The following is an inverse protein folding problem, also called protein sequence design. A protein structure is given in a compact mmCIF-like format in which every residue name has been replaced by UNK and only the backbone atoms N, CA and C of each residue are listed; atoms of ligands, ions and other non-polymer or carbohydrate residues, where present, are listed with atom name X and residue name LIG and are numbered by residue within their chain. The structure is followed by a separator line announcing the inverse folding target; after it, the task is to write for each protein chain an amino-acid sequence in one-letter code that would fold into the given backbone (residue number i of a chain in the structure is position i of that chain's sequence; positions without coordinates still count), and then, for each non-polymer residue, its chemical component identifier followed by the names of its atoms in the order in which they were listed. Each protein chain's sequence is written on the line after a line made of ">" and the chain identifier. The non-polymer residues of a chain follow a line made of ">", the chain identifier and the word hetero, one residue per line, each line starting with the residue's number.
data_IF_696717049304
#
_entry.id   IF_696717049304
#
_cell.length_a   1.000
_cell.length_b   1.000
_cell.length_c   1.000
_cell.angle_alpha   90.00
_cell.angle_beta   90.00
_cell.angle_gamma   90.00
#
_symmetry.space_group_name_H-M   'P 1'
#
loop_
_entity.id
_entity.type
_entity.pdbx_description
1 polymer ?
#
# COMPACT_ATOMS: atom_id res chain seq x y z
N UNK A 1 -15.54 22.27 -21.51
CA UNK A 1 -15.92 21.00 -21.53
C UNK A 1 -14.45 20.27 -21.37
N UNK A 2 -13.60 19.80 -20.67
CA UNK A 2 -12.24 19.01 -21.00
C UNK A 2 -12.28 17.70 -20.57
N UNK A 3 -12.22 16.92 -21.70
CA UNK A 3 -12.25 15.17 -21.72
C UNK A 3 -10.77 15.53 -21.43
N UNK A 4 -10.73 14.73 -19.88
CA UNK A 4 -9.82 14.05 -19.06
C UNK A 4 -9.46 12.98 -20.10
N UNK A 5 -8.64 12.42 -20.97
CA UNK A 5 -8.23 11.36 -21.18
C UNK A 5 -7.42 10.62 -20.15
N UNK A 6 -8.05 9.31 -20.28
CA UNK A 6 -6.71 8.57 -18.85
C UNK A 6 -5.64 8.16 -20.09
N UNK A 7 -4.90 8.81 -19.58
CA UNK A 7 -3.56 8.60 -20.12
C UNK A 7 -2.73 8.08 -19.25
N UNK A 8 -2.02 6.68 -19.34
CA UNK A 8 -1.33 5.88 -18.68
C UNK A 8 0.35 7.25 -18.74
N UNK A 9 0.67 7.47 -17.87
CA UNK A 9 2.18 7.79 -17.88
C UNK A 9 2.78 7.02 -18.73
N UNK A 10 2.64 6.89 -19.53
CA UNK A 10 3.84 6.41 -20.26
C UNK A 10 5.11 6.97 -20.36
N UNK A 11 5.84 6.66 -18.98
CA UNK A 11 7.45 7.35 -19.54
C UNK A 11 8.04 6.06 -20.29
N UNK A 12 8.53 6.43 -21.51
CA UNK A 12 9.13 5.65 -22.27
C UNK A 12 9.25 4.43 -23.08
N UNK A 13 9.16 4.22 -24.27
CA UNK A 13 8.68 3.11 -25.01
C UNK A 13 10.43 2.06 -25.36
N UNK A 14 11.26 2.16 -24.38
CA UNK A 14 12.32 1.53 -25.03
C UNK A 14 13.38 0.71 -23.82
N UNK A 15 12.01 0.33 -22.70
CA UNK A 15 12.96 -0.28 -21.40
C UNK A 15 12.11 -1.89 -21.11
N UNK A 16 12.41 -2.80 -20.83
CA UNK A 16 12.02 -3.78 -20.66
C UNK A 16 11.96 -4.01 -18.87
N UNK A 17 10.68 -3.73 -18.38
CA UNK A 17 10.26 -3.60 -17.61
C UNK A 17 8.92 -3.36 -16.87
N UNK A 18 8.04 -3.36 -16.05
CA UNK A 18 6.60 -2.98 -15.52
C UNK A 18 7.14 -1.54 -15.03
N UNK A 19 5.32 -1.24 -15.28
CA UNK A 19 5.34 0.40 -15.51
C UNK A 19 4.39 0.13 -14.16
N UNK A 20 3.99 1.84 -13.70
CA UNK A 20 2.84 2.23 -13.18
C UNK A 20 1.49 2.71 -13.48
N UNK A 21 0.89 2.04 -13.05
CA UNK A 21 -0.75 2.38 -14.20
C UNK A 21 -1.57 3.32 -13.38
N UNK A 22 -2.07 4.34 -13.36
CA UNK A 22 -3.06 5.38 -12.53
C UNK A 22 -4.14 5.84 -13.06
N UNK A 23 -4.92 6.01 -12.43
CA UNK A 23 -6.56 5.86 -12.54
C UNK A 23 -7.67 6.47 -11.84
N UNK A 24 -8.07 7.61 -12.14
CA UNK A 24 -9.52 7.84 -10.77
C UNK A 24 -10.58 7.04 -11.20
N UNK A 25 -10.89 5.83 -11.53
CA UNK A 25 -11.34 5.01 -11.73
C UNK A 25 -11.22 3.73 -11.41
N UNK A 26 -12.11 3.46 -10.06
CA UNK A 26 -11.20 2.06 -9.08
C UNK A 26 -11.39 1.00 -9.84
N UNK A 27 -12.09 0.24 -10.59
CA UNK A 27 -12.22 -0.73 -11.24
C UNK A 27 -11.13 -0.76 -12.12
N UNK A 28 -10.05 0.38 -12.40
CA UNK A 28 -8.86 0.01 -12.95
C UNK A 28 -7.55 -0.12 -11.70
N UNK A 29 -7.70 -0.31 -11.41
CA UNK A 29 -6.91 -1.03 -10.15
C UNK A 29 -6.94 -2.51 -10.37
N UNK A 30 -7.70 -3.07 -11.67
CA UNK A 30 -7.45 -4.83 -11.93
C UNK A 30 -6.42 -4.81 -12.94
N UNK A 31 -5.92 -3.98 -13.68
CA UNK A 31 -4.76 -3.44 -14.23
C UNK A 31 -3.68 -4.03 -14.08
N UNK A 32 -3.38 -4.46 -12.41
CA UNK A 32 -2.15 -4.92 -11.67
C UNK A 32 -2.80 -6.49 -12.20
N UNK A 33 -3.35 -7.06 -12.84
CA UNK A 33 -2.98 -8.22 -13.46
C UNK A 33 -2.36 -8.11 -14.61
N UNK A 34 -2.41 -7.26 -15.19
CA UNK A 34 -1.55 -6.91 -16.48
C UNK A 34 0.20 -7.50 -16.06
N UNK A 35 0.78 -8.36 -17.06
CA UNK A 35 2.23 -8.76 -16.80
C UNK A 35 3.03 -7.63 -16.78
N UNK A 36 3.10 -6.25 -17.21
CA UNK A 36 3.79 -5.67 -17.22
C UNK A 36 3.61 -4.15 -16.56
N UNK A 37 2.72 -4.58 -15.41
CA UNK A 37 2.19 -3.45 -14.27
C UNK A 37 2.70 -4.16 -12.76
N UNK A 38 3.43 -3.21 -12.30
CA UNK A 38 3.86 -3.48 -10.46
C UNK A 38 2.85 -2.80 -9.59
N UNK A 39 2.23 -1.58 -9.77
CA UNK A 39 1.50 -0.78 -9.13
C UNK A 39 0.98 -0.39 -10.34
N UNK A 40 -0.14 -0.64 -9.47
CA UNK A 40 -1.87 0.07 -10.27
C UNK A 40 -2.33 0.71 -8.81
N UNK A 41 -2.84 2.24 -9.31
CA UNK A 41 -2.89 3.76 -8.50
C UNK A 41 -4.51 3.97 -8.84
N UNK A 42 -5.65 3.89 -7.55
CA UNK A 42 -6.87 4.59 -7.37
C UNK A 42 -6.64 6.03 -7.07
N UNK A 43 -6.30 7.33 -7.95
CA UNK A 43 -6.26 8.70 -7.36
C UNK A 43 -7.78 8.65 -7.38
N UNK A 44 -8.34 9.00 -5.71
CA UNK A 44 -9.83 9.39 -4.88
C UNK A 44 -9.16 10.56 -4.13
N UNK A 45 -10.41 11.68 -3.88
CA UNK A 45 -9.96 12.48 -2.80
C UNK A 45 -10.80 11.90 -1.70
N UNK A 46 -10.28 12.10 -0.30
CA UNK A 46 -11.23 11.67 1.13
C UNK A 46 -12.37 12.22 1.08
N UNK A 47 -13.44 11.92 1.76
CA UNK A 47 -14.87 12.80 2.10
C UNK A 47 -14.32 13.54 3.47
N UNK A 48 -14.77 14.75 3.78
CA UNK A 48 -14.37 15.62 5.01
C UNK A 48 -14.63 14.40 6.23
N UNK A 49 -15.72 13.57 6.08
CA UNK A 49 -16.34 12.56 6.75
C UNK A 49 -15.25 11.67 7.16
N UNK A 50 -14.65 10.68 6.28
CA UNK A 50 -14.03 9.40 6.60
C UNK A 50 -12.51 10.68 7.35
N UNK A 51 -11.88 11.64 6.77
CA UNK A 51 -10.88 12.31 7.58
C UNK A 51 -11.24 12.71 8.89
N UNK A 52 -12.05 12.91 9.30
CA UNK A 52 -12.78 13.09 10.79
C UNK A 52 -12.74 11.78 11.14
N UNK A 53 -13.35 11.14 11.04
CA UNK A 53 -13.15 9.99 11.26
C UNK A 53 -11.86 9.25 11.54
N UNK A 54 -10.51 9.22 10.56
CA UNK A 54 -9.85 8.90 10.65
C UNK A 54 -8.79 9.97 11.98
N UNK A 55 -8.98 10.81 11.90
CA UNK A 55 -8.47 11.93 12.92
C UNK A 55 -8.73 11.15 14.36
N UNK A 56 -10.02 11.18 14.89
CA UNK A 56 -10.60 10.44 15.60
C UNK A 56 -10.37 9.56 15.92
N UNK A 57 -10.48 8.49 15.13
CA UNK A 57 -9.74 6.53 15.39
C UNK A 57 -8.18 7.14 15.97
N UNK A 58 -7.25 7.95 15.52
CA UNK A 58 -5.59 8.42 15.88
C UNK A 58 -5.51 8.63 17.04
N UNK A 59 -6.64 10.15 17.51
CA UNK A 59 -6.27 10.64 18.64
C UNK A 59 -6.57 9.54 19.46
N UNK A 60 -7.68 8.53 19.84
CA UNK A 60 -8.71 7.71 20.89
C UNK A 60 -7.23 6.52 20.34
N UNK A 61 -6.60 6.39 20.22
CA UNK A 61 -5.53 5.12 19.60
C UNK A 61 -4.68 5.51 19.23
N UNK A 62 -3.63 6.16 19.36
CA UNK A 62 -2.19 6.89 19.25
C UNK A 62 -1.56 5.72 18.53
N UNK A 63 -1.66 4.61 19.47
CA UNK A 63 -0.43 3.50 19.33
C UNK A 63 -1.24 2.39 18.69
N UNK A 64 -2.51 2.39 18.01
CA UNK A 64 -3.22 1.57 17.09
C UNK A 64 -2.49 0.20 16.05
N UNK A 65 -2.11 -0.52 16.66
CA UNK A 65 -2.15 -1.60 15.75
C UNK A 65 -3.12 -3.04 15.63
N UNK A 66 -3.47 -2.70 14.70
CA UNK A 66 -4.98 -3.70 14.40
C UNK A 66 -4.48 -5.03 13.43
N UNK A 67 -4.66 -5.83 13.90
CA UNK A 67 -4.20 -7.25 12.94
C UNK A 67 -4.37 -7.95 12.78
N UNK A 68 -5.86 -8.55 11.81
CA UNK A 68 -6.72 -9.72 11.63
C UNK A 68 -7.14 -9.80 10.17
N UNK A 69 -7.54 -11.20 10.54
CA UNK A 69 -7.45 -12.01 9.36
C UNK A 69 -9.36 -11.99 9.19
N UNK A 70 -10.03 -11.90 8.64
CA UNK A 70 -11.75 -11.46 8.45
C UNK A 70 -11.69 -12.00 7.16
N UNK A 71 -13.60 -12.37 7.21
CA UNK A 71 -13.99 -12.95 5.96
C UNK A 71 -15.16 -11.33 5.20
N UNK A 72 -14.84 -11.12 4.49
CA UNK A 72 -15.28 -9.49 3.47
C UNK A 72 -16.63 -8.87 4.17
N UNK A 73 -17.61 -10.19 4.17
CA UNK A 73 -18.99 -9.43 4.80
C UNK A 73 -19.03 -9.20 6.27
N UNK A 74 -18.06 -10.00 7.19
CA UNK A 74 -17.48 -8.93 8.63
C UNK A 74 -16.64 -8.14 8.91
N UNK A 75 -16.10 -7.63 7.87
CA UNK A 75 -15.24 -6.58 8.08
C UNK A 75 -16.01 -5.54 9.10
N UNK A 76 -17.35 -4.74 8.95
CA UNK A 76 -17.83 -4.04 9.45
C UNK A 76 -18.00 -4.12 10.91
N UNK A 77 -18.37 -5.39 11.24
CA UNK A 77 -19.10 -5.77 12.48
C UNK A 77 -17.40 -6.10 13.23
N UNK A 78 -16.68 -6.77 12.44
CA UNK A 78 -15.09 -6.40 13.37
C UNK A 78 -14.28 -5.05 13.50
N UNK A 79 -14.44 -4.19 12.83
CA UNK A 79 -14.21 -2.80 12.85
C UNK A 79 -14.38 -2.48 13.77
N UNK A 80 -15.81 -1.84 13.76
CA UNK A 80 -16.72 -1.43 14.87
C UNK A 80 -16.88 -2.11 16.31
N UNK A 81 -16.25 -3.23 16.41
CA UNK A 81 -16.45 -3.61 17.69
C UNK A 81 -14.81 -3.65 18.18
N UNK A 82 -13.60 -3.30 17.23
CA UNK A 82 -12.44 -3.02 17.64
C UNK A 82 -11.97 -1.57 17.43
N UNK A 83 -12.23 -1.00 16.83
CA UNK A 83 -12.68 0.74 17.10
C UNK A 83 -13.70 1.34 17.24
N UNK A 84 -14.27 0.54 17.87
CA UNK A 84 -15.49 1.24 18.53
C UNK A 84 -16.49 2.12 17.36
N UNK A 85 -17.78 2.25 17.43
CA UNK A 85 -19.12 2.55 16.55
C UNK A 85 -19.46 3.93 17.07
N UNK A 86 -19.23 4.84 16.41
CA UNK A 86 -19.57 6.31 16.49
C UNK A 86 -20.23 6.68 15.08
N UNK A 87 -20.90 7.88 15.01
CA UNK A 87 -21.39 8.67 13.67
C UNK A 87 -20.16 9.20 13.11
N UNK A 88 -19.20 9.54 13.94
CA UNK A 88 -17.80 10.16 13.26
C UNK A 88 -17.22 9.50 12.31
N UNK A 89 -16.99 8.21 13.06
CA UNK A 89 -16.12 7.21 12.88
C UNK A 89 -16.53 6.43 11.32
N UNK A 90 -18.10 6.21 11.87
CA UNK A 90 -18.37 5.14 10.64
C UNK A 90 -18.48 5.36 9.22
N UNK A 91 -18.09 6.65 8.54
CA UNK A 91 -17.96 6.47 7.48
C UNK A 91 -16.28 6.17 6.83
N UNK A 92 -15.40 6.34 8.03
CA UNK A 92 -14.06 5.80 7.68
C UNK A 92 -13.96 3.64 8.18
N UNK A 93 -15.07 3.89 8.50
CA UNK A 93 -15.01 2.12 8.59
C UNK A 93 -15.71 1.74 7.91
N UNK A 94 -16.62 2.28 7.24
CA UNK A 94 -17.30 1.73 5.95
C UNK A 94 -16.47 2.03 4.80
N UNK A 95 -15.81 3.08 4.48
CA UNK A 95 -14.71 3.14 3.49
C UNK A 95 -13.67 1.80 3.63
N UNK A 96 -13.21 1.65 4.76
CA UNK A 96 -11.78 0.63 5.02
C UNK A 96 -13.20 -1.24 4.46
N UNK A 97 -13.88 -1.24 5.02
CA UNK A 97 -14.82 -2.32 4.51
C UNK A 97 -15.42 -2.55 3.54
N UNK A 98 -15.70 -1.18 2.51
CA UNK A 98 -15.66 -1.47 1.22
C UNK A 98 -14.25 -1.85 0.19
N UNK A 99 -13.08 -1.39 0.83
CA UNK A 99 -11.60 -1.56 -0.02
C UNK A 99 -11.30 -3.22 0.04
N UNK A 100 -11.62 -3.38 1.68
CA UNK A 100 -11.46 -4.81 1.87
C UNK A 100 -12.31 -6.12 1.15
N UNK A 101 -13.70 -5.64 0.89
CA UNK A 101 -14.40 -6.28 -0.07
C UNK A 101 -14.24 -5.97 -2.00
N UNK A 102 -13.55 -4.58 -2.18
CA UNK A 102 -12.73 -4.93 -3.44
C UNK A 102 -11.88 -5.67 -3.77
N UNK A 103 -10.73 -5.64 -2.82
CA UNK A 103 -9.81 -6.45 -2.59
C UNK A 103 -10.07 -7.96 -3.00
N UNK A 104 -11.00 -8.25 -1.67
CA UNK A 104 -11.45 -9.55 -2.00
C UNK A 104 -12.09 -9.91 -3.61
N UNK A 105 -12.82 -9.43 -4.13
CA UNK A 105 -13.47 -9.57 -5.24
C UNK A 105 -12.65 -9.33 -6.64
N UNK A 106 -11.30 -8.68 -6.32
CA UNK A 106 -10.52 -8.43 -7.60
C UNK A 106 -9.57 -9.88 -7.31
N UNK A 107 -9.57 -10.90 -6.59
CA UNK A 107 -8.59 -11.79 -6.26
C UNK A 107 -9.17 -13.20 -6.20
N UNK A 108 -10.65 -12.91 -5.82
CA UNK A 108 -11.37 -14.19 -6.01
C UNK A 108 -11.30 -14.78 -4.40
N UNK A 109 -10.64 -13.97 -3.50
CA UNK A 109 -10.79 -14.13 -2.04
C UNK A 109 -12.06 -14.11 -1.17
N UNK A 110 -12.21 -15.21 -0.30
CA UNK A 110 -13.46 -14.86 0.71
C UNK A 110 -12.71 -14.19 1.61
N UNK A 111 -11.61 -14.38 2.11
CA UNK A 111 -11.10 -13.53 3.33
C UNK A 111 -9.73 -12.97 3.07
N UNK A 112 -9.30 -11.63 3.90
CA UNK A 112 -8.22 -10.85 3.48
C UNK A 112 -7.62 -10.92 5.12
N UNK A 113 -6.42 -10.90 5.23
CA UNK A 113 -5.67 -9.97 6.44
C UNK A 113 -5.60 -8.33 6.31
N UNK A 114 -6.43 -7.86 7.47
CA UNK A 114 -6.40 -6.19 7.41
C UNK A 114 -5.38 -5.98 8.36
N UNK A 115 -4.63 -4.81 7.86
CA UNK A 115 -3.69 -4.26 9.12
C UNK A 115 -4.32 -2.63 9.16
N UNK A 116 -4.15 -2.20 10.61
CA UNK A 116 -4.34 -0.41 10.39
C UNK A 116 -3.54 -0.08 11.85
N UNK A 117 -2.71 0.62 11.41
CA UNK A 117 -1.81 0.83 12.11
C UNK A 117 -1.49 2.27 12.31
N UNK A 118 -1.64 2.84 13.62
CA UNK A 118 -0.70 4.35 13.85
C UNK A 118 0.77 4.29 14.45
N UNK A 119 1.49 5.26 12.90
CA UNK A 119 2.72 5.05 12.79
C UNK A 119 3.69 6.65 13.22
N UNK A 120 4.51 6.54 14.28
CA UNK A 120 4.98 7.85 14.61
C UNK A 120 6.35 7.48 14.17
N UNK A 121 6.36 6.32 13.35
CA UNK A 121 8.19 5.85 13.05
C UNK A 121 7.96 5.29 11.58
N UNK A 122 8.81 5.78 10.38
CA UNK A 122 8.90 4.84 9.55
C UNK A 122 9.16 2.93 9.86
N UNK A 123 8.09 2.13 9.50
CA UNK A 123 8.09 0.79 9.62
C UNK A 123 9.20 0.21 9.35
N UNK A 124 9.20 0.43 7.49
CA UNK A 124 10.46 0.34 6.76
C UNK A 124 11.14 1.49 5.93
N UNK A 125 11.83 2.05 6.32
CA UNK A 125 12.37 3.52 5.63
C UNK A 125 13.48 3.14 4.97
N UNK A 126 13.50 2.24 4.51
CA UNK A 126 15.07 1.67 3.42
C UNK A 126 13.53 1.10 2.35
N UNK A 127 14.08 1.14 0.80
CA UNK A 127 13.50 0.80 0.00
C UNK A 127 13.76 -0.58 0.00
N UNK A 128 12.62 -1.52 -0.42
CA UNK A 128 13.14 -2.98 -0.93
C UNK A 128 11.54 -3.12 -1.40
N UNK A 129 11.19 -4.37 -1.74
CA UNK A 129 10.19 -5.31 -2.25
C UNK A 129 9.77 -6.20 -1.29
N UNK A 130 8.27 -6.90 -1.34
CA UNK A 130 7.57 -7.62 -0.19
C UNK A 130 7.62 -8.95 -0.99
N UNK A 131 8.05 -9.97 -0.38
CA UNK A 131 7.65 -11.05 -0.90
C UNK A 131 6.04 -11.50 -0.20
N UNK A 132 5.42 -10.87 -1.13
CA UNK A 132 4.21 -11.36 -0.81
C UNK A 132 3.57 -11.53 -2.86
N UNK A 133 2.09 -11.68 -2.94
CA UNK A 133 1.41 -11.89 -4.49
C UNK A 133 1.50 -10.29 -4.25
N UNK A 134 0.51 -9.62 -3.72
CA UNK A 134 0.23 -8.24 -3.92
C UNK A 134 -0.60 -7.87 -2.43
N UNK A 135 -0.32 -6.58 -2.64
CA UNK A 135 -0.77 -6.22 -1.38
C UNK A 135 -1.30 -4.40 -1.53
N UNK A 136 -2.43 -3.93 -1.11
CA UNK A 136 -3.29 -3.40 -1.27
C UNK A 136 -3.00 -2.09 -0.05
N UNK A 137 -2.65 -0.96 -0.34
CA UNK A 137 -2.15 0.65 1.04
C UNK A 137 -2.84 1.36 0.35
N UNK A 138 -3.24 2.04 1.58
CA UNK A 138 -3.88 3.64 1.91
C UNK A 138 -3.35 4.08 2.92
N UNK A 139 -3.37 5.59 3.16
CA UNK A 139 -2.98 6.52 3.85
C UNK A 139 -3.91 7.38 4.11
N UNK A 140 -4.39 6.96 5.41
CA UNK A 140 -5.70 8.21 5.54
C UNK A 140 -5.16 9.32 6.50
N UNK A 141 -4.28 9.45 7.05
CA UNK A 141 -3.94 10.51 7.48
C UNK A 141 -2.34 10.45 7.72
N UNK A 142 -1.01 11.39 7.16
CA UNK A 142 -0.31 12.00 7.07
C UNK A 142 0.44 11.37 5.57
N UNK A 143 1.60 11.26 5.39
CA UNK A 143 2.30 11.19 4.16
C UNK A 143 2.00 9.80 3.43
N UNK A 144 2.14 9.32 2.58
CA UNK A 144 1.65 8.01 1.87
C UNK A 144 2.97 7.37 1.35
N UNK A 145 2.75 5.86 0.70
CA UNK A 145 4.15 5.23 0.36
C UNK A 145 4.74 5.62 -0.44
N UNK A 146 6.24 5.21 -0.94
CA UNK A 146 7.13 5.86 -1.29
C UNK A 146 7.41 5.14 -2.17
N UNK A 147 7.55 4.77 -3.79
CA UNK A 147 8.09 3.93 -4.56
C UNK A 147 9.19 4.66 -5.56
N UNK A 148 9.64 3.42 -6.20
CA UNK A 148 10.43 3.92 -7.39
C UNK A 148 10.32 3.03 -8.47
N UNK A 149 9.65 3.67 -10.02
CA UNK A 149 10.05 3.49 -11.43
C UNK A 149 11.06 2.29 -11.33
N UNK A 150 10.19 1.09 -11.83
CA UNK A 150 11.41 -0.34 -12.19
C UNK A 150 12.49 0.02 -12.60
N UNK A 151 12.79 0.78 -13.79
CA UNK A 151 13.51 1.18 -14.69
C UNK A 151 14.70 1.89 -14.26
N UNK A 152 14.01 2.87 -13.02
CA UNK A 152 15.24 3.60 -12.31
C UNK A 152 15.60 3.02 -11.25
N UNK A 153 15.58 1.98 -11.22
CA UNK A 153 15.96 0.69 -9.48
C UNK A 153 17.40 0.46 -10.30
N UNK A 154 18.44 0.08 -9.41
CA UNK A 154 19.51 -1.01 -9.14
C UNK A 154 19.07 -2.06 -8.56
N UNK A 155 18.38 -2.98 -9.12
CA UNK A 155 18.14 -3.88 -7.80
C UNK A 155 18.79 -5.09 -7.49
N UNK A 156 20.40 -4.79 -7.84
CA UNK A 156 21.58 -5.36 -7.13
C UNK A 156 22.07 -4.70 -5.78
N UNK A 157 21.13 -3.73 -5.77
CA UNK A 157 21.69 -2.98 -4.04
C UNK A 157 20.54 -2.81 -3.40
N UNK A 158 19.60 -3.69 -3.13
CA UNK A 158 17.88 -3.57 -2.85
C UNK A 158 19.28 -5.13 -1.32
N UNK A 159 18.66 -4.76 -0.34
CA UNK A 159 18.97 -5.55 0.93
C UNK A 159 20.17 -5.57 0.94
N UNK A 160 20.89 -6.75 1.43
CA UNK A 160 22.30 -6.80 1.51
C UNK A 160 23.32 -6.04 0.33
N UNK A 161 22.75 -6.09 -0.79
CA UNK A 161 23.64 -5.59 -1.84
C UNK A 161 24.08 -4.16 -1.86
N UNK A 162 23.04 -3.35 -0.60
CA UNK A 162 23.75 -1.66 -0.26
C UNK A 162 25.01 -1.65 0.52
N UNK A 163 25.16 -2.83 1.09
CA UNK A 163 26.90 -2.69 1.59
C UNK A 163 26.37 -1.89 3.37
N UNK A 164 24.83 -1.56 4.03
CA UNK A 164 25.13 -1.11 4.84
C UNK A 164 24.98 0.54 4.54
N UNK A 165 25.07 1.05 3.61
CA UNK A 165 24.80 2.46 2.61
C UNK A 165 23.42 2.69 2.65
N UNK A 166 23.14 4.11 3.22
CA UNK A 166 21.68 4.78 2.75
C UNK A 166 21.42 4.63 1.50
N UNK A 167 19.67 4.52 1.57
CA UNK A 167 19.15 4.25 -0.42
C UNK A 167 19.88 5.74 -1.06
N UNK A 168 20.24 6.76 -1.00
CA UNK A 168 20.77 7.68 -1.81
C UNK A 168 22.39 7.61 -1.81
N UNK A 169 22.56 6.88 -0.94
CA UNK A 169 24.60 6.59 -0.98
C UNK A 169 24.79 5.33 -1.72
N UNK A 170 23.76 4.37 -1.51
CA UNK A 170 24.17 2.94 -2.05
C UNK A 170 24.17 2.65 -3.85
N UNK A 171 23.74 3.86 -4.32
CA UNK A 171 23.44 3.49 -5.90
C UNK A 171 22.20 2.42 -6.36
N UNK A 172 21.51 2.58 -5.34
CA UNK A 172 20.31 1.96 -5.53
C UNK A 172 19.64 2.99 -6.86
N UNK A 173 19.76 4.15 -6.73
CA UNK A 173 19.18 5.24 -7.69
C UNK A 173 19.75 6.07 -8.19
N UNK A 174 19.92 6.28 -9.30
CA UNK A 174 20.71 7.77 -9.64
C UNK A 174 19.98 9.38 -8.42
N UNK A 175 21.18 10.11 -8.47
CA UNK A 175 20.68 11.50 -7.39
C UNK A 175 19.17 12.23 -8.07
N UNK A 176 19.09 12.86 -9.27
CA UNK A 176 18.38 12.57 -10.30
C UNK A 176 17.08 12.44 -10.46
N UNK A 177 16.80 11.00 -9.88
CA UNK A 177 15.53 10.03 -9.51
C UNK A 177 14.35 11.02 -8.78
N UNK A 178 13.14 10.97 -9.78
CA UNK A 178 11.88 11.35 -8.68
C UNK A 178 11.55 10.38 -8.08
N UNK A 179 11.76 10.22 -6.47
CA UNK A 179 10.50 9.42 -5.86
C UNK A 179 9.66 9.61 -5.92
N UNK A 180 8.81 8.72 -6.65
CA UNK A 180 6.97 8.74 -6.55
C UNK A 180 6.77 8.52 -4.95
N UNK A 181 5.49 9.20 -4.68
CA UNK A 181 4.47 8.81 -3.07
C UNK A 181 3.44 8.82 -3.35
N UNK A 182 2.33 8.21 -2.95
CA UNK A 182 0.54 8.07 -2.41
C UNK A 182 0.28 9.09 -1.98
N UNK A 183 -0.42 9.97 -2.38
CA UNK A 183 -1.00 10.94 -1.30
C UNK A 183 -2.22 10.62 -0.48
N UNK A 184 -2.45 11.07 0.24
CA UNK A 184 -3.53 10.90 1.27
C UNK A 184 -4.92 10.43 0.95
N UNK A 185 -5.44 9.30 0.50
CA UNK A 185 -6.59 8.38 0.35
C UNK A 185 -6.21 7.90 -1.12
N UNK A 186 -4.71 7.76 -1.63
CA UNK A 186 -5.00 7.10 -2.94
C UNK A 186 -4.78 5.43 -2.26
N UNK A 187 -5.47 4.94 -3.35
CA UNK A 187 -5.52 3.44 -2.83
C UNK A 187 -4.56 2.73 -4.12
N UNK A 188 -3.23 1.52 -3.96
CA UNK A 188 -2.43 1.23 -4.32
C UNK A 188 -2.49 -0.49 -4.21
N UNK A 189 -2.75 -1.32 -5.64
CA UNK A 189 -2.18 -2.40 -5.84
C UNK A 189 -0.70 -2.53 -5.85
N UNK A 190 0.32 -3.25 -5.07
CA UNK A 190 1.53 -3.19 -5.27
C UNK A 190 1.83 -5.00 -5.14
N UNK A 191 2.34 -5.01 -6.08
CA UNK A 191 2.42 -6.42 -6.86
C UNK A 191 4.15 -7.09 -6.17
N UNK A 192 3.88 -8.15 -5.47
CA UNK A 192 4.89 -8.22 -5.10
C UNK A 192 5.86 -9.61 -5.85
N UNK A 193 7.05 -9.92 -4.75
CA UNK A 193 7.83 -11.53 -5.96
C UNK A 193 7.77 -12.21 -5.56
N UNK A 194 6.13 -12.77 -4.67
CA UNK A 194 5.77 -13.77 -5.46
C UNK A 194 4.68 -14.07 -6.41
N UNK A 195 4.08 -12.81 -6.79
CA UNK A 195 3.74 -13.02 -8.12
C UNK A 195 3.90 -13.91 -9.00
N UNK A 196 3.22 -14.44 -9.60
CA UNK A 196 3.70 -15.50 -10.68
C UNK A 196 4.15 -15.05 -11.82
N UNK A 197 5.48 -14.81 -12.33
CA UNK A 197 5.77 -14.49 -13.32
C UNK A 197 6.16 -12.76 -13.17
N UNK A 198 6.43 -12.50 -11.80
CA UNK A 198 7.29 -11.16 -11.31
C UNK A 198 8.15 -11.00 -10.58
N UNK A 199 8.65 -12.55 -10.49
CA UNK A 199 10.12 -12.35 -9.72
C UNK A 199 11.04 -11.58 -10.16
N UNK A 200 11.78 -10.99 -9.57
CA UNK A 200 12.65 -9.79 -9.65
C UNK A 200 12.55 -8.70 -10.04
N UNK A 201 10.73 -8.60 -10.30
CA UNK A 201 10.44 -7.06 -10.63
C UNK A 201 9.01 -6.97 -9.84
N UNK A 202 9.29 -7.34 -8.25
CA UNK A 202 8.59 -6.92 -7.36
C UNK A 202 8.55 -5.16 -6.95
N UNK A 203 7.53 -4.68 -7.06
CA UNK A 203 7.71 -2.78 -6.89
C UNK A 203 8.64 -2.45 -5.48
N UNK A 204 9.19 -1.44 -5.97
CA UNK A 204 10.57 -1.38 -5.07
C UNK A 204 9.69 -0.08 -4.15
N UNK A 205 9.39 -0.59 -2.90
CA UNK A 205 8.86 0.91 -2.04
C UNK A 205 9.25 1.19 -0.69
N UNK A 206 8.61 2.10 0.07
CA UNK A 206 9.45 2.06 1.48
C UNK A 206 8.40 3.23 2.15
N UNK A 207 7.98 3.36 3.49
CA UNK A 207 7.25 3.96 4.24
C UNK A 207 8.50 5.42 4.21
N UNK A 208 7.54 6.38 3.49
CA UNK A 208 7.89 7.54 3.99
C UNK A 208 8.66 8.42 5.05
N UNK A 209 9.38 9.34 5.39
CA UNK A 209 10.02 9.81 6.66
C UNK A 209 8.65 10.50 7.20
N UNK A 210 8.32 10.44 8.48
CA UNK A 210 7.42 11.45 9.07
C UNK A 210 8.00 11.93 9.74
N UNK A 211 7.90 13.53 9.56
CA UNK A 211 8.75 14.32 10.78
C UNK A 211 7.89 13.94 12.35
N UNK A 212 8.60 14.17 13.13
CA UNK A 212 8.09 13.74 14.81
C UNK A 212 6.97 14.52 15.16
N UNK A 213 6.23 15.28 14.22
CA UNK A 213 4.78 15.62 14.44
C UNK A 213 3.75 15.34 14.56
N UNK A 214 3.59 14.21 13.26
CA UNK A 214 1.84 13.95 12.94
C UNK A 214 2.35 12.42 12.73
N UNK A 215 1.52 11.46 13.60
CA UNK A 215 1.21 10.12 13.39
C UNK A 215 0.40 9.89 12.07
N UNK A 216 0.71 8.71 11.58
CA UNK A 216 0.41 8.38 10.20
C UNK A 216 -0.73 7.06 10.45
N UNK A 217 -1.98 7.51 9.92
CA UNK A 217 -3.00 6.52 10.28
C UNK A 217 -2.80 5.41 8.73
N UNK A 218 -3.04 4.16 8.94
CA UNK A 218 -2.33 3.52 7.29
C UNK A 218 -2.84 2.07 7.61
N UNK A 219 -2.96 2.17 6.37
CA UNK A 219 -3.69 0.21 6.43
C UNK A 219 -3.56 -0.57 4.89
N UNK A 220 -3.22 -1.73 5.22
CA UNK A 220 -3.12 -2.69 4.23
C UNK A 220 -3.62 -3.85 4.50
N UNK A 221 -4.18 -3.92 3.07
CA UNK A 221 -4.58 -5.28 2.80
C UNK A 221 -3.53 -6.83 2.20
N UNK A 222 -3.55 -7.65 2.87
CA UNK A 222 -2.84 -8.87 2.31
C UNK A 222 -3.45 -10.00 2.15
N UNK A 223 -3.37 -10.90 0.95
CA UNK A 223 -3.67 -12.73 1.04
C UNK A 223 -3.49 -13.06 2.53
N UNK A 224 -4.50 -14.04 2.90
CA UNK A 224 -4.22 -14.96 4.01
C UNK A 224 -3.12 -15.56 4.30
N UNK A 225 -3.10 -16.05 2.65
CA UNK A 225 -1.13 -16.73 2.88
C UNK A 225 0.04 -16.16 3.23
N UNK A 226 0.07 -15.01 2.99
CA UNK A 226 0.96 -13.83 3.63
C UNK A 226 0.70 -13.77 5.27
N UNK A 227 -0.64 -13.58 5.70
CA UNK A 227 -0.20 -13.58 6.90
C UNK A 227 0.21 -15.59 7.53
N UNK A 228 -0.03 -16.43 6.86
CA UNK A 228 0.29 -17.98 7.59
C UNK A 228 1.68 -17.55 7.76
N UNK A 229 2.40 -17.35 6.26
CA UNK A 229 3.67 -17.63 6.24
C UNK A 229 4.32 -16.32 6.83
N UNK A 230 4.55 -15.60 7.11
CA UNK A 230 4.51 -15.03 8.54
C UNK A 230 5.04 -15.48 9.84
N UNK A 231 3.79 -15.96 9.85
CA UNK A 231 3.46 -16.74 11.48
C UNK A 231 3.70 -18.53 11.63
N UNK A 232 3.90 -18.97 10.45
CA UNK A 232 4.84 -20.32 10.42
C UNK A 232 6.05 -19.79 10.51
N UNK A 233 6.80 -18.81 10.05
CA UNK A 233 8.32 -17.99 10.24
C UNK A 233 8.51 -18.12 11.77
N UNK A 234 7.75 -17.23 12.84
CA UNK A 234 7.85 -17.09 13.82
C UNK A 234 7.75 -18.47 14.81
N UNK A 235 6.77 -19.41 14.84
CA UNK A 235 7.07 -20.48 15.35
C UNK A 235 8.15 -21.75 15.17
N UNK A 236 9.09 -21.67 14.27
CA UNK A 236 10.35 -22.13 14.08
C UNK A 236 11.47 -21.61 15.11
N UNK A 237 11.64 -20.40 15.59
CA UNK A 237 12.50 -19.65 16.15
C UNK A 237 12.17 -19.99 17.64
#
# INVERSE_FOLDING_TARGET
>A
MSIIVDNPIQNDLSGNGPVSFISKDSHKLSEIHKKDVNISIWKRSLDKKIINGAKQILNENPELNLSEVVKFENVLDMLEERLGHSSSTSYLLKDISNLVKMFCEFFGEEKAWVRIDAIDKPMCPRFHTDFVKCRMVTTYIGPGTQWLPHKLVNRSKLGHGNQGQPDDKSGLFKENVTIEQLEIGHVALLKGESWLGNEGAGLVHRSPHTSNEYNRLYMTIDFLETYINIYRNFSKI
#
